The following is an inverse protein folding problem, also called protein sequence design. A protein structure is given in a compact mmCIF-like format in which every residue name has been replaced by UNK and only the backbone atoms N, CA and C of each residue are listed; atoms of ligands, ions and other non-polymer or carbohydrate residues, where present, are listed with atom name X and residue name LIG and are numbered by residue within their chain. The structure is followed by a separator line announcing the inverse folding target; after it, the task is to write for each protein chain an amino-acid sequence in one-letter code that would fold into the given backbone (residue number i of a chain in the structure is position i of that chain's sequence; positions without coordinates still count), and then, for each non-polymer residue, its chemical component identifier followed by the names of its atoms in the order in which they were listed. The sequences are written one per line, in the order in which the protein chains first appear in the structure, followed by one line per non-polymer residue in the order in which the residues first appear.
data_IF_508112849384
#
_entry.id   IF_508112849384
#
_cell.length_a   1.000
_cell.length_b   1.000
_cell.length_c   1.000
_cell.angle_alpha   90.00
_cell.angle_beta   90.00
_cell.angle_gamma   90.00
#
_symmetry.space_group_name_H-M   'P 1'
#
loop_
_entity.id
_entity.type
_entity.pdbx_description
1 polymer ?
#
# COMPACT_ATOMS: atom_id res chain seq x y z
N UNK A 1 9.44 30.51 12.55
CA UNK A 1 8.96 30.02 10.95
C UNK A 1 7.11 29.99 11.90
N UNK A 2 5.96 30.90 11.57
CA UNK A 2 5.06 31.16 11.69
C UNK A 2 4.27 29.97 10.88
N UNK A 3 4.40 28.94 11.60
CA UNK A 3 3.50 27.57 11.41
C UNK A 3 1.97 28.20 10.99
N UNK A 4 1.21 28.82 11.11
CA UNK A 4 -0.08 29.16 11.74
C UNK A 4 -0.12 30.47 9.70
N UNK A 5 0.57 30.62 9.55
CA UNK A 5 0.87 31.96 8.48
C UNK A 5 0.91 30.91 7.39
N UNK A 6 1.30 29.90 7.17
CA UNK A 6 2.11 28.82 6.27
C UNK A 6 0.95 28.08 6.02
N UNK A 7 0.16 27.04 6.73
CA UNK A 7 -1.35 26.64 6.71
C UNK A 7 -2.49 27.78 6.23
N UNK A 8 -2.56 28.74 6.34
CA UNK A 8 -3.62 29.83 6.05
C UNK A 8 -3.34 29.77 4.74
N UNK A 9 -1.94 30.30 4.16
CA UNK A 9 -1.61 30.27 2.28
C UNK A 9 -2.16 29.08 1.57
N UNK A 10 -1.39 27.86 2.84
CA UNK A 10 -1.79 26.54 2.07
C UNK A 10 -3.11 25.95 1.52
N UNK A 11 -4.13 26.55 2.85
CA UNK A 11 -5.53 26.32 2.99
C UNK A 11 -6.29 27.24 2.00
N UNK A 12 -5.86 28.42 1.36
CA UNK A 12 -6.55 29.51 0.48
C UNK A 12 -5.70 28.85 -1.00
N UNK A 13 -4.93 28.16 -0.89
CA UNK A 13 -4.06 27.37 -2.08
C UNK A 13 -5.27 26.51 -2.43
N UNK A 14 -5.03 25.40 -1.58
CA UNK A 14 -6.33 24.20 -1.69
C UNK A 14 -7.74 24.92 -2.02
N UNK A 15 -8.70 25.63 -1.61
CA UNK A 15 -9.48 26.59 -2.28
C UNK A 15 -9.86 27.14 -3.22
N UNK A 16 -8.51 27.30 -3.90
CA UNK A 16 -8.98 28.35 -5.52
C UNK A 16 -8.48 27.47 -6.22
N UNK A 17 -7.61 26.45 -5.96
CA UNK A 17 -6.99 25.78 -6.67
C UNK A 17 -7.23 24.52 -7.21
N UNK A 18 -8.25 23.99 -6.28
CA UNK A 18 -8.95 22.43 -6.11
C UNK A 18 -10.54 23.14 -5.99
N UNK A 19 -11.02 21.33 -6.58
CA UNK A 19 -12.77 21.30 -5.99
C UNK A 19 -12.92 20.71 -5.40
N UNK A 20 -14.46 20.77 -4.95
CA UNK A 20 -14.62 19.50 -4.13
C UNK A 20 -14.88 18.27 -4.40
N UNK A 21 -14.28 17.28 -4.25
CA UNK A 21 -14.27 15.96 -4.61
C UNK A 21 -13.31 15.34 -5.61
N UNK A 22 -12.12 16.15 -6.07
CA UNK A 22 -11.68 16.78 -7.84
C UNK A 22 -10.20 16.58 -6.70
N UNK A 23 -9.59 15.23 -7.00
CA UNK A 23 -8.09 15.20 -7.20
C UNK A 23 -7.00 15.86 -7.87
N UNK A 24 -6.23 16.87 -7.52
CA UNK A 24 -5.29 17.84 -8.04
C UNK A 24 -4.01 17.53 -7.82
N UNK A 25 -2.89 17.13 -8.94
CA UNK A 25 -1.72 16.38 -8.61
C UNK A 25 -0.76 17.44 -7.94
N UNK A 26 -1.21 18.70 -8.03
CA UNK A 26 -0.20 20.11 -7.31
C UNK A 26 -0.41 20.07 -5.92
N UNK A 27 -1.99 20.30 -6.15
CA UNK A 27 -2.25 20.88 -4.88
C UNK A 27 -3.29 20.56 -3.94
N UNK A 28 -3.77 18.79 -3.53
CA UNK A 28 -4.60 18.23 -2.90
C UNK A 28 -3.26 17.94 -1.75
N UNK A 29 -4.15 17.69 -0.35
CA UNK A 29 -3.20 17.49 1.01
C UNK A 29 -2.64 15.82 0.15
N UNK A 30 -1.08 16.04 0.79
CA UNK A 30 -0.19 14.65 0.63
C UNK A 30 0.66 14.92 -1.04
N UNK A 31 0.24 16.11 -2.11
CA UNK A 31 0.45 16.32 -3.21
C UNK A 31 1.92 16.68 -3.40
N UNK A 32 2.28 17.77 -4.55
CA UNK A 32 3.89 18.08 -4.76
C UNK A 32 3.96 19.56 -3.87
N UNK A 33 3.03 19.75 -3.94
CA UNK A 33 3.16 21.23 -3.10
C UNK A 33 3.46 21.28 -1.81
N UNK A 34 2.69 20.01 -0.82
CA UNK A 34 3.03 19.92 0.56
C UNK A 34 4.61 19.28 0.51
N UNK A 35 4.95 18.21 -0.37
CA UNK A 35 6.64 18.02 -0.12
C UNK A 35 7.05 19.28 -0.17
N UNK A 36 7.42 19.94 -1.42
CA UNK A 36 8.08 20.96 -1.69
C UNK A 36 8.35 22.24 -0.71
N UNK A 37 7.04 22.47 0.06
CA UNK A 37 6.82 23.29 1.04
C UNK A 37 8.09 22.88 2.65
N UNK A 38 7.64 21.58 2.86
CA UNK A 38 8.08 20.40 3.58
C UNK A 38 9.60 21.12 3.61
N UNK A 39 10.01 20.69 2.37
CA UNK A 39 11.52 20.79 2.18
C UNK A 39 12.22 21.59 2.35
N UNK A 40 11.47 22.81 1.53
CA UNK A 40 12.35 24.39 1.81
C UNK A 40 12.14 24.83 3.46
N UNK A 41 10.93 24.50 4.27
CA UNK A 41 11.19 24.69 5.65
C UNK A 41 12.13 24.17 6.55
N UNK A 42 12.18 22.86 6.12
CA UNK A 42 13.47 22.23 6.85
C UNK A 42 14.78 23.13 6.51
N UNK A 43 15.36 23.10 4.67
CA UNK A 43 16.27 24.06 4.08
C UNK A 43 15.89 25.39 5.18
N UNK A 44 14.85 26.10 5.75
CA UNK A 44 15.21 27.39 6.57
C UNK A 44 15.35 27.14 7.83
N UNK A 45 15.14 26.00 8.49
CA UNK A 45 15.55 25.57 9.44
C UNK A 45 16.38 25.44 10.00
N UNK A 46 17.18 24.45 9.04
CA UNK A 46 18.83 24.08 9.22
C UNK A 46 20.01 24.31 7.74
N UNK A 47 19.11 25.88 7.00
CA UNK A 47 20.46 25.86 6.28
C UNK A 47 20.87 27.18 6.59
N UNK A 48 21.23 27.45 8.03
CA UNK A 48 22.24 28.28 9.35
C UNK A 48 23.46 27.87 8.97
N UNK A 49 23.20 26.53 10.05
CA UNK A 49 23.64 25.32 9.98
C UNK A 49 24.26 24.45 9.26
N UNK A 50 23.89 24.26 7.95
CA UNK A 50 24.03 23.48 6.94
C UNK A 50 24.01 24.49 5.45
N UNK A 51 24.89 24.90 4.97
CA UNK A 51 24.91 25.93 4.49
C UNK A 51 24.89 25.82 2.71
N UNK A 52 25.15 23.98 2.80
CA UNK A 52 24.79 23.15 1.81
C UNK A 52 23.50 22.80 1.16
N UNK A 53 22.00 22.78 2.09
CA UNK A 53 20.80 23.43 2.05
C UNK A 53 20.65 24.05 1.14
N UNK A 54 21.22 25.42 0.99
CA UNK A 54 20.51 26.55 0.45
C UNK A 54 20.58 26.11 -1.21
N UNK A 55 20.45 25.06 -1.67
CA UNK A 55 20.23 25.03 -3.31
C UNK A 55 18.81 25.24 -3.17
N UNK A 56 18.50 26.14 -4.48
CA UNK A 56 17.25 25.79 -5.05
C UNK A 56 16.95 24.59 -5.61
N UNK A 57 17.37 23.48 -5.64
CA UNK A 57 17.16 22.55 -6.42
C UNK A 57 17.17 21.25 -5.37
N UNK A 58 15.48 20.81 -5.45
CA UNK A 58 14.31 20.33 -4.39
C UNK A 58 15.14 19.25 -4.24
N UNK A 59 15.46 18.10 -5.56
CA UNK A 59 16.45 16.78 -5.25
C UNK A 59 18.22 16.78 -4.33
N UNK A 60 18.67 18.02 -4.54
CA UNK A 60 19.92 18.27 -4.08
C UNK A 60 19.64 18.74 -2.61
N UNK A 61 18.59 19.26 -2.25
CA UNK A 61 18.46 19.83 -1.01
C UNK A 61 17.77 18.03 -0.25
N UNK A 62 17.19 17.28 -0.92
CA UNK A 62 16.76 15.77 0.12
C UNK A 62 17.96 15.11 0.02
N UNK A 63 18.94 15.23 -0.78
CA UNK A 63 20.07 14.54 -0.77
C UNK A 63 21.01 15.25 0.67
N UNK A 64 21.40 16.38 0.44
CA UNK A 64 21.40 17.31 1.46
C UNK A 64 21.10 17.22 3.10
N UNK A 65 19.71 16.65 3.23
CA UNK A 65 18.72 16.61 4.41
C UNK A 65 19.17 15.67 4.80
N UNK A 66 19.47 13.94 4.01
CA UNK A 66 19.90 12.91 3.93
C UNK A 66 20.92 13.36 4.51
N UNK A 67 22.33 13.37 4.02
CA UNK A 67 23.60 13.54 4.37
C UNK A 67 24.15 13.97 5.82
N UNK A 68 22.96 14.96 6.21
CA UNK A 68 23.03 16.14 7.07
C UNK A 68 22.42 15.13 8.19
N UNK A 69 22.05 13.95 8.46
CA UNK A 69 21.34 13.63 8.65
C UNK A 69 19.96 13.81 9.71
N UNK A 70 19.58 14.39 9.20
CA UNK A 70 18.25 15.48 9.10
C UNK A 70 17.29 15.07 8.48
N UNK A 71 16.98 13.82 7.85
CA UNK A 71 16.20 13.15 7.29
C UNK A 71 16.95 11.70 7.67
N UNK A 72 16.11 10.67 8.18
CA UNK A 72 16.63 8.97 7.67
C UNK A 72 16.71 8.48 6.52
N UNK A 73 17.64 7.58 6.31
CA UNK A 73 18.10 7.56 4.53
C UNK A 73 16.03 6.73 4.44
N UNK A 74 15.53 5.81 4.64
CA UNK A 74 14.46 5.30 4.39
C UNK A 74 13.23 6.43 3.88
N UNK A 75 13.37 7.21 4.86
CA UNK A 75 12.81 8.31 4.90
C UNK A 75 12.77 9.42 3.19
N UNK A 76 14.12 9.76 3.55
CA UNK A 76 14.49 10.23 2.45
C UNK A 76 14.48 9.61 0.70
N UNK A 77 14.46 8.71 0.57
CA UNK A 77 14.13 7.69 -0.37
C UNK A 77 13.19 7.83 -0.94
N UNK A 78 11.94 7.39 0.16
CA UNK A 78 10.49 7.58 -0.14
C UNK A 78 9.90 9.00 -0.55
N UNK A 79 10.64 10.32 -0.26
CA UNK A 79 10.06 11.25 -0.39
C UNK A 79 11.08 11.58 -1.44
N UNK A 80 12.16 11.09 -2.47
CA UNK A 80 12.64 11.34 -3.72
C UNK A 80 12.02 10.25 -4.75
N UNK A 81 11.29 9.37 -3.81
CA UNK A 81 10.47 8.55 -5.37
C UNK A 81 9.52 9.23 -5.39
N UNK A 82 8.52 9.88 -4.06
CA UNK A 82 6.78 10.76 -4.30
C UNK A 82 7.60 11.85 -5.11
N UNK A 83 8.28 12.68 -4.61
CA UNK A 83 8.60 13.39 -5.79
C UNK A 83 8.57 13.51 -7.31
N UNK A 84 9.88 12.14 -7.84
CA UNK A 84 9.89 11.82 -8.68
C UNK A 84 8.14 11.64 -9.43
N UNK A 85 7.54 10.75 -8.91
CA UNK A 85 5.93 10.15 -8.83
C UNK A 85 5.50 11.56 -9.52
N UNK A 86 5.24 12.67 -8.52
CA UNK A 86 4.84 13.67 -8.91
C UNK A 86 4.90 14.33 -9.79
N UNK A 87 6.24 15.02 -10.46
CA UNK A 87 6.80 15.49 -11.65
C UNK A 87 6.30 14.77 -12.63
N UNK A 88 5.95 13.61 -12.82
CA UNK A 88 6.05 12.63 -13.90
C UNK A 88 4.54 12.39 -13.96
N UNK A 89 3.53 12.85 -12.83
CA UNK A 89 2.01 12.93 -13.13
C UNK A 89 1.83 14.12 -13.56
N UNK A 90 2.22 15.32 -13.20
CA UNK A 90 2.06 16.54 -13.28
C UNK A 90 2.73 17.11 -15.16
N UNK A 91 3.47 16.21 -15.20
CA UNK A 91 3.98 16.38 -16.59
C UNK A 91 2.63 15.69 -17.90
N UNK A 92 2.64 14.18 -17.19
CA UNK A 92 1.42 13.03 -18.31
C UNK A 92 0.53 13.82 -18.13
N UNK A 93 -0.27 14.74 -16.99
CA UNK A 93 -1.56 15.82 -17.29
C UNK A 93 -1.32 16.76 -17.95
N UNK A 94 -0.21 17.53 -17.81
CA UNK A 94 0.25 18.43 -18.85
C UNK A 94 0.28 18.04 -20.46
N UNK A 95 0.71 17.14 -20.90
CA UNK A 95 0.54 16.01 -22.24
C UNK A 95 -0.89 15.88 -22.81
N UNK A 96 -1.53 14.89 -21.48
CA UNK A 96 -2.90 14.80 -21.94
C UNK A 96 -3.58 16.07 -22.19
N UNK A 97 -3.75 16.86 -21.12
CA UNK A 97 -4.57 18.21 -21.51
C UNK A 97 -3.98 18.93 -22.84
N UNK A 98 -2.50 18.92 -22.61
CA UNK A 98 -2.48 20.27 -23.71
C UNK A 98 -2.23 21.45 -22.70
N UNK A 99 -2.52 21.65 -21.48
CA UNK A 99 -2.45 22.53 -20.51
C UNK A 99 -1.71 22.46 -19.31
N UNK A 100 -1.17 23.52 -18.96
CA UNK A 100 -0.13 23.61 -17.68
C UNK A 100 -0.83 24.06 -17.03
N UNK A 101 -2.09 24.29 -16.26
CA UNK A 101 -2.96 24.76 -15.73
C UNK A 101 -3.74 23.56 -14.90
N UNK A 102 -3.94 23.25 -15.94
CA UNK A 102 -5.15 22.01 -15.44
C UNK A 102 -4.42 20.45 -14.89
N UNK A 103 -4.42 20.23 -13.77
CA UNK A 103 -3.76 19.08 -13.29
C UNK A 103 -4.69 18.31 -11.94
N UNK A 104 -5.82 18.91 -12.64
CA UNK A 104 -7.27 17.55 -11.93
C UNK A 104 -7.06 16.15 -12.24
N UNK A 105 -7.25 15.04 -11.84
CA UNK A 105 -6.80 13.64 -12.11
C UNK A 105 -8.29 13.34 -12.51
N UNK A 106 -8.32 12.28 -13.95
CA UNK A 106 -9.50 12.25 -14.53
C UNK A 106 -10.54 11.50 -13.45
N UNK A 107 -11.52 10.88 -13.45
CA UNK A 107 -12.47 10.30 -12.69
C UNK A 107 -11.65 8.58 -12.92
N UNK A 108 -11.66 8.16 -11.65
CA UNK A 108 -10.30 6.53 -11.50
C UNK A 108 -11.30 5.52 -12.67
N UNK A 109 -12.64 5.65 -12.75
CA UNK A 109 -13.02 4.68 -13.99
C UNK A 109 -13.30 5.11 -15.29
N UNK A 110 -12.43 6.26 -15.54
CA UNK A 110 -12.68 6.99 -17.27
C UNK A 110 -11.73 6.39 -17.71
N UNK A 111 -11.88 6.15 -19.18
CA UNK A 111 -10.78 5.95 -20.15
C UNK A 111 -9.65 7.08 -20.00
N UNK A 112 -10.15 8.31 -19.71
CA UNK A 112 -8.88 9.01 -19.83
C UNK A 112 -7.71 8.95 -18.62
N UNK A 113 -8.30 8.46 -17.57
CA UNK A 113 -7.46 7.97 -16.34
C UNK A 113 -6.79 6.92 -16.81
N UNK A 114 -7.39 5.90 -17.55
CA UNK A 114 -6.28 4.94 -17.96
C UNK A 114 -5.08 5.07 -19.34
N UNK A 115 -5.53 6.30 -20.03
CA UNK A 115 -4.81 7.04 -20.75
C UNK A 115 -3.39 7.82 -20.25
N UNK A 116 -4.01 7.97 -18.93
CA UNK A 116 -2.90 8.92 -18.39
C UNK A 116 -2.07 7.96 -17.50
N UNK A 117 -2.24 6.97 -16.90
CA UNK A 117 -1.59 5.63 -16.53
C UNK A 117 -0.76 5.48 -17.64
N UNK A 118 -1.09 4.61 -18.96
CA UNK A 118 -0.35 4.53 -19.58
C UNK A 118 0.74 5.59 -19.82
N UNK A 119 0.25 7.03 -19.92
CA UNK A 119 1.24 7.75 -20.64
C UNK A 119 2.52 8.01 -18.73
N UNK A 120 1.88 7.24 -17.92
CA UNK A 120 2.68 7.20 -16.80
C UNK A 120 3.90 6.39 -16.81
N UNK A 121 3.74 5.26 -18.09
CA UNK A 121 4.49 3.98 -18.01
C UNK A 121 3.63 2.56 -17.65
N UNK A 122 2.69 2.82 -17.04
CA UNK A 122 2.02 1.56 -16.78
C UNK A 122 1.42 0.78 -17.91
N UNK A 123 2.06 -0.13 -17.97
CA UNK A 123 1.60 -1.05 -19.04
C UNK A 123 0.65 -2.18 -18.55
N UNK A 124 -0.43 -2.81 -19.31
CA UNK A 124 -1.54 -3.79 -18.92
C UNK A 124 -0.63 -4.81 -18.95
N UNK A 125 -1.02 -5.20 -17.27
CA UNK A 125 -0.06 -6.51 -16.89
C UNK A 125 -1.54 -7.52 -16.94
N UNK A 126 -0.53 -8.74 -16.73
CA UNK A 126 -1.92 -9.96 -16.30
C UNK A 126 -2.27 -10.01 -15.09
N UNK A 127 -1.69 -9.08 -14.29
CA UNK A 127 -2.72 -8.55 -12.74
C UNK A 127 -2.95 -7.62 -12.57
N UNK A 128 -2.83 -6.53 -12.92
CA UNK A 128 -3.51 -4.93 -12.43
C UNK A 128 -3.33 -4.51 -13.80
N UNK A 129 -4.55 -3.67 -13.94
CA UNK A 129 -4.83 -2.95 -14.90
C UNK A 129 -4.15 -1.37 -15.27
N UNK A 130 -3.36 -0.85 -15.66
CA UNK A 130 -2.58 0.65 -15.22
C UNK A 130 -3.30 1.27 -15.01
N UNK A 131 -4.50 1.59 -14.81
CA UNK A 131 -5.58 2.08 -13.81
C UNK A 131 -5.33 1.76 -12.28
N UNK A 132 -5.37 0.72 -11.75
CA UNK A 132 -5.20 0.27 -10.90
C UNK A 132 -3.27 0.68 -10.35
N UNK A 133 -2.77 0.08 -10.95
CA UNK A 133 -1.07 0.57 -10.56
C UNK A 133 -0.96 1.92 -10.56
N UNK A 134 -1.39 2.79 -11.06
CA UNK A 134 -1.50 4.27 -10.98
C UNK A 134 -2.12 4.71 -9.71
N UNK A 135 -3.64 4.48 -9.42
CA UNK A 135 -3.99 4.62 -8.05
C UNK A 135 -3.40 3.79 -7.02
N UNK A 136 -2.88 2.68 -6.66
CA UNK A 136 -2.43 2.46 -5.85
C UNK A 136 -0.87 3.36 -5.49
N UNK A 137 -0.05 3.92 -6.53
CA UNK A 137 1.54 4.43 -6.62
C UNK A 137 0.97 6.03 -6.05
N UNK A 138 -0.60 6.49 -6.45
CA UNK A 138 -1.12 7.75 -5.99
C UNK A 138 -1.62 8.00 -4.68
N UNK A 139 -2.05 7.41 -3.86
CA UNK A 139 -2.42 6.75 -3.11
C UNK A 139 -1.44 6.59 -1.75
N UNK A 140 -0.73 5.55 -2.38
CA UNK A 140 0.88 5.17 -1.47
C UNK A 140 1.37 6.60 -1.71
N UNK A 141 1.84 7.63 -2.18
CA UNK A 141 2.74 8.50 -2.34
C UNK A 141 2.38 9.50 -1.72
N UNK A 142 0.98 9.86 -1.72
CA UNK A 142 0.32 10.74 -0.98
C UNK A 142 0.35 10.43 0.41
N UNK A 143 -0.10 9.07 1.03
CA UNK A 143 -0.05 9.07 2.34
C UNK A 143 1.63 9.40 2.44
N UNK A 144 2.54 8.58 2.10
CA UNK A 144 3.87 8.79 2.30
C UNK A 144 4.20 10.74 3.00
N UNK A 145 3.59 11.15 1.38
CA UNK A 145 4.10 13.06 1.84
C UNK A 145 3.10 13.21 3.24
N UNK A 146 1.95 13.06 3.08
CA UNK A 146 1.10 14.01 4.33
C UNK A 146 1.94 12.86 5.71
N UNK A 147 2.30 11.75 5.84
CA UNK A 147 3.56 11.48 7.22
C UNK A 147 4.38 11.79 7.28
N UNK A 148 5.35 12.96 6.12
CA UNK A 148 6.64 13.43 5.91
C UNK A 148 6.33 15.10 6.50
N UNK A 149 4.97 15.42 6.32
CA UNK A 149 4.15 16.72 7.04
C UNK A 149 4.06 16.36 8.04
N UNK A 150 3.50 15.94 8.47
CA UNK A 150 3.47 15.73 9.96
C UNK A 150 4.12 15.13 10.95
N UNK A 151 5.48 14.42 10.24
CA UNK A 151 6.75 14.04 11.25
C UNK A 151 7.80 15.26 11.32
N UNK A 152 7.70 16.67 10.64
CA UNK A 152 8.65 17.44 10.25
C UNK A 152 7.97 18.97 10.90
N UNK A 153 6.19 19.11 10.36
CA UNK A 153 5.67 20.19 10.61
C UNK A 153 4.34 20.34 11.25
N UNK A 154 3.84 18.80 11.90
CA UNK A 154 2.45 18.45 12.71
C UNK A 154 1.92 18.44 12.08
N UNK A 155 0.57 17.76 12.26
CA UNK A 155 -0.72 17.42 11.09
C UNK A 155 -1.19 18.25 10.83
N UNK A 156 -1.32 19.75 11.53
CA UNK A 156 -2.00 20.79 11.70
C UNK A 156 -1.80 21.52 10.48
N UNK A 157 -0.23 21.45 9.50
CA UNK A 157 0.09 22.17 8.87
C UNK A 157 -0.59 21.57 7.30
N UNK A 158 -1.33 20.24 7.30
CA UNK A 158 -2.26 19.87 6.38
C UNK A 158 -3.17 20.75 6.12
N UNK A 159 -3.22 21.00 5.02
CA UNK A 159 -4.90 21.84 4.31
C UNK A 159 -5.89 20.96 4.64
N UNK A 160 -7.03 21.08 4.95
CA UNK A 160 -8.00 20.66 4.61
C UNK A 160 -8.98 19.70 5.66
N UNK A 161 -9.75 19.21 5.13
CA UNK A 161 -10.78 18.37 6.17
C UNK A 161 -9.25 17.10 6.73
N UNK A 162 -9.62 16.45 7.53
CA UNK A 162 -9.16 15.46 7.85
C UNK A 162 -8.74 14.48 6.88
N UNK A 163 -7.98 14.36 5.76
CA UNK A 163 -8.10 13.75 4.28
C UNK A 163 -6.65 12.21 4.66
N UNK A 164 -7.12 11.18 4.45
CA UNK A 164 -6.50 10.24 4.59
C UNK A 164 -7.15 8.93 3.98
N UNK A 165 -6.06 7.93 3.53
CA UNK A 165 -6.28 6.84 3.21
C UNK A 165 -5.95 5.41 4.02
N UNK A 166 -5.91 4.28 3.41
CA UNK A 166 -5.17 3.02 4.66
C UNK A 166 -3.98 3.22 4.83
N UNK A 167 -3.30 3.61 3.56
CA UNK A 167 -1.59 3.74 3.85
C UNK A 167 -1.59 4.76 4.90
N UNK A 168 -2.36 5.59 5.14
CA UNK A 168 -1.81 7.17 6.01
C UNK A 168 -1.97 6.42 7.74
N UNK A 169 -3.22 4.52 7.80
CA UNK A 169 -2.43 4.34 8.72
C UNK A 169 -1.52 3.58 9.38
N UNK A 170 -0.92 2.97 8.38
CA UNK A 170 0.54 2.39 8.38
C UNK A 170 1.41 3.38 8.17
N UNK A 171 1.32 4.54 7.48
CA UNK A 171 2.98 5.56 7.50
C UNK A 171 3.22 6.45 8.70
N UNK A 172 1.78 6.83 9.10
CA UNK A 172 1.75 7.99 10.22
C UNK A 172 1.72 7.29 11.73
N UNK A 173 1.95 7.76 12.50
CA UNK A 173 2.47 7.49 14.14
C UNK A 173 1.20 8.34 14.63
N UNK A 174 1.16 9.42 14.24
CA UNK A 174 -0.22 10.51 15.10
C UNK A 174 -1.47 10.21 14.44
N UNK A 175 -2.17 9.33 14.05
CA UNK A 175 -3.57 9.76 13.38
C UNK A 175 -4.21 9.78 14.45
N UNK A 176 -5.20 10.64 14.24
CA UNK A 176 -6.42 10.79 15.30
C UNK A 176 -7.84 9.81 14.85
N UNK A 177 -8.13 9.83 15.93
CA UNK A 177 -9.29 8.58 16.81
C UNK A 177 -10.50 8.62 15.04
N UNK A 178 -10.90 9.70 15.58
CA UNK A 178 -12.07 10.09 14.34
C UNK A 178 -11.48 9.94 13.10
N UNK A 179 -10.49 10.14 12.26
CA UNK A 179 -9.55 9.79 10.97
C UNK A 179 -9.70 8.59 10.71
N UNK A 180 -9.04 7.65 11.44
CA UNK A 180 -8.92 6.40 11.59
C UNK A 180 -10.09 5.94 11.46
N UNK A 181 -11.46 5.73 12.77
CA UNK A 181 -12.52 5.52 12.42
C UNK A 181 -12.91 5.61 11.42
N UNK A 182 -13.01 6.90 10.54
CA UNK A 182 -13.60 7.19 8.70
C UNK A 182 -13.03 6.17 8.10
N UNK A 183 -11.72 5.91 8.01
CA UNK A 183 -10.73 5.19 7.01
C UNK A 183 -11.20 3.74 7.10
N UNK A 184 -11.57 3.47 7.79
CA UNK A 184 -11.36 1.83 8.38
C UNK A 184 -12.87 1.71 8.29
N UNK A 185 -14.11 2.31 9.03
CA UNK A 185 -15.67 2.34 8.02
C UNK A 185 -15.53 2.46 6.61
N UNK A 186 -15.24 3.25 5.84
CA UNK A 186 -15.21 3.33 4.39
C UNK A 186 -14.63 1.92 3.69
N UNK A 187 -13.55 1.22 4.50
CA UNK A 187 -13.41 0.31 3.71
C UNK A 187 -14.00 -1.01 4.45
N UNK A 188 -15.08 -0.80 4.90
CA UNK A 188 -15.79 -2.17 5.05
C UNK A 188 -15.22 -2.55 6.72
N UNK A 189 -14.39 -2.44 7.25
CA UNK A 189 -14.42 -2.78 8.57
C UNK A 189 -15.43 -2.70 9.47
N UNK A 190 -16.04 -3.55 10.41
CA UNK A 190 -17.06 -3.13 11.44
C UNK A 190 -16.60 -3.20 12.31
N UNK A 191 -15.23 -3.94 13.16
CA UNK A 191 -14.33 -2.89 13.83
C UNK A 191 -13.14 -2.59 13.75
N UNK A 192 -13.44 -1.21 13.52
CA UNK A 192 -12.14 0.10 13.33
C UNK A 192 -10.98 -0.62 14.46
N UNK A 193 -11.57 -0.27 15.70
CA UNK A 193 -10.30 -0.60 16.53
C UNK A 193 -9.56 -1.83 16.69
N UNK A 194 -10.12 -2.94 16.18
CA UNK A 194 -9.46 -4.17 16.18
C UNK A 194 -8.95 -3.98 14.90
N UNK A 195 -9.12 -3.97 13.59
CA UNK A 195 -8.62 -3.97 12.22
C UNK A 195 -7.75 -2.90 12.01
N UNK A 196 -7.39 -1.61 13.07
CA UNK A 196 -6.38 -1.15 12.93
C UNK A 196 -4.92 -1.51 13.75
N UNK A 197 -5.34 -2.79 14.82
CA UNK A 197 -4.09 -3.26 15.77
C UNK A 197 -3.53 -4.27 14.64
N UNK A 198 -4.82 -5.34 14.27
CA UNK A 198 -4.38 -5.62 13.02
C UNK A 198 -3.31 -5.18 11.94
N UNK A 199 -3.31 -3.96 11.49
CA UNK A 199 -2.77 -3.52 10.55
C UNK A 199 -1.01 -2.85 10.93
N UNK A 200 -1.60 -2.71 12.09
CA UNK A 200 -0.12 -2.26 12.79
C UNK A 200 0.86 -3.17 13.18
N UNK A 201 -0.11 -4.78 13.08
CA UNK A 201 0.15 -5.61 13.65
C UNK A 201 1.21 -6.28 12.17
N UNK A 202 0.46 -6.23 11.43
CA UNK A 202 0.91 -6.80 9.38
C UNK A 202 2.04 -5.67 9.53
N UNK A 203 1.71 -4.41 9.33
CA UNK A 203 2.81 -3.02 9.05
C UNK A 203 4.11 -4.02 9.17
N UNK A 204 4.77 -4.03 10.89
CA UNK A 204 5.53 -3.91 11.74
C UNK A 204 6.65 -2.94 11.83
N UNK A 205 7.82 -3.32 11.38
CA UNK A 205 9.21 -2.40 11.66
C UNK A 205 9.56 -2.06 10.08
N UNK A 206 10.68 -0.71 9.54
CA UNK A 206 11.38 -0.40 8.81
C UNK A 206 10.51 -0.58 7.68
N UNK A 207 11.44 -1.70 6.34
CA UNK A 207 11.65 -1.64 5.21
C UNK A 207 9.62 -2.48 5.22
N UNK A 208 9.44 -3.15 5.74
CA UNK A 208 8.01 -4.17 5.89
C UNK A 208 7.57 -3.21 5.76
N UNK A 209 7.59 -1.72 6.49
CA UNK A 209 6.24 -0.87 6.65
C UNK A 209 5.82 -0.49 5.31
N UNK A 210 6.62 -0.22 4.50
CA UNK A 210 6.51 0.67 3.09
C UNK A 210 6.00 -0.37 2.26
N UNK A 211 6.71 -1.69 2.02
CA UNK A 211 5.73 -2.78 0.97
C UNK A 211 4.03 -2.64 1.97
N UNK A 212 4.44 -3.00 3.24
CA UNK A 212 2.87 -3.05 3.57
C UNK A 212 2.12 -2.39 3.43
N UNK A 213 2.42 -0.72 3.25
CA UNK A 213 1.66 0.07 3.20
C UNK A 213 0.92 0.01 1.53
N UNK A 214 1.76 -0.08 0.60
CA UNK A 214 1.14 -0.69 -0.63
C UNK A 214 0.22 -1.12 -0.75
N UNK A 215 0.21 -2.78 0.03
CA UNK A 215 -0.89 -4.09 -0.21
C UNK A 215 -1.67 -3.80 0.85
N UNK A 216 -1.97 -2.76 1.86
CA UNK A 216 -2.87 -2.23 2.41
C UNK A 216 -3.80 -1.42 1.47
N UNK A 217 -3.19 -0.60 0.47
CA UNK A 217 -4.25 0.10 -0.45
C UNK A 217 -4.95 -1.19 -1.26
N UNK A 218 -4.17 -1.93 -1.71
CA UNK A 218 -4.72 -3.18 -2.90
C UNK A 218 -5.96 -4.05 -1.84
N UNK A 219 -5.59 -3.85 -0.92
CA UNK A 219 -6.29 -5.18 0.16
C UNK A 219 -7.25 -4.09 0.58
N UNK A 220 -7.54 -2.93 0.81
CA UNK A 220 -8.71 -2.18 1.20
C UNK A 220 -9.65 -2.35 0.20
N UNK A 221 -9.45 -1.95 -1.15
CA UNK A 221 -10.11 -2.28 -2.37
C UNK A 221 -10.73 -3.61 -2.51
N UNK A 222 -9.67 -5.01 -2.51
CA UNK A 222 -10.49 -5.92 -2.38
C UNK A 222 -11.24 -6.40 -0.91
N UNK A 223 -10.94 -6.22 0.39
CA UNK A 223 -11.68 -6.38 1.01
C UNK A 223 -13.31 -5.97 1.10
N UNK A 224 -13.17 -4.88 0.75
CA UNK A 224 -14.82 -4.00 0.87
C UNK A 224 -15.66 -5.02 0.03
N UNK A 225 -15.31 -5.84 -1.47
CA UNK A 225 -16.27 -6.96 -1.50
C UNK A 225 -16.56 -7.82 -1.11
N UNK A 226 -15.81 -8.31 -0.06
CA UNK A 226 -15.90 -9.50 0.51
C UNK A 226 -16.77 -9.44 1.26
N UNK A 227 -17.05 -11.25 1.84
CA UNK A 227 -18.55 -11.34 3.36
C UNK A 227 -17.93 -10.92 4.41
N UNK A 228 -16.91 -10.97 4.86
CA UNK A 228 -16.10 -10.68 6.40
C UNK A 228 -14.75 -10.08 6.50
N UNK A 229 -14.61 -9.03 5.78
CA UNK A 229 -13.61 -8.02 5.81
C UNK A 229 -12.61 -8.17 7.21
N UNK A 230 -13.35 -7.96 8.10
CA UNK A 230 -12.79 -8.26 9.55
C UNK A 230 -12.07 -9.57 9.79
N UNK A 231 -12.69 -11.08 9.84
CA UNK A 231 -12.57 -12.25 10.03
C UNK A 231 -10.52 -12.40 8.85
N UNK A 232 -11.11 -11.61 7.49
CA UNK A 232 -10.29 -12.15 6.57
C UNK A 232 -8.76 -10.94 7.01
N UNK A 233 -8.65 -10.00 7.30
CA UNK A 233 -7.86 -9.29 7.91
C UNK A 233 -7.42 -9.91 9.45
N UNK A 234 -8.20 -10.47 10.17
CA UNK A 234 -7.61 -11.50 11.00
C UNK A 234 -7.04 -12.43 11.23
N UNK A 235 -7.41 -13.43 9.97
CA UNK A 235 -6.57 -14.64 9.32
C UNK A 235 -6.33 -13.85 8.67
N UNK A 236 -5.60 -13.31 7.95
CA UNK A 236 -4.43 -12.22 6.79
C UNK A 236 -3.05 -12.30 8.21
N UNK A 237 -3.14 -11.70 9.53
CA UNK A 237 -2.35 -10.91 10.37
C UNK A 237 -1.94 -12.60 11.16
N UNK A 238 -2.83 -13.69 11.52
CA UNK A 238 -2.46 -14.66 11.82
C UNK A 238 -1.32 -15.67 10.49
N UNK A 239 -1.83 -15.51 9.44
CA UNK A 239 -1.16 -16.40 8.53
C UNK A 239 -0.24 -15.44 8.40
N UNK A 240 0.71 -14.21 8.24
CA UNK A 240 1.76 -13.41 8.45
C UNK A 240 2.55 -13.71 9.45
N UNK A 241 2.02 -14.30 10.53
CA UNK A 241 2.27 -14.74 12.02
C UNK A 241 3.30 -15.84 11.49
N UNK A 242 2.66 -17.17 10.80
CA UNK A 242 3.15 -17.92 10.61
C UNK A 242 4.42 -18.18 9.94
N UNK A 243 4.83 -16.97 9.06
CA UNK A 243 5.78 -16.91 8.15
C UNK A 243 7.12 -16.93 8.73
N UNK A 244 8.30 -17.42 8.04
CA UNK A 244 9.58 -16.79 8.83
C UNK A 244 9.92 -15.47 7.58
N UNK A 245 9.50 -15.09 6.54
CA UNK A 245 9.66 -14.26 5.91
C UNK A 245 8.89 -12.96 5.09
N UNK A 246 7.86 -12.77 6.18
CA UNK A 246 6.80 -11.83 5.70
C UNK A 246 7.52 -10.43 4.88
N UNK A 247 8.36 -9.83 4.80
CA UNK A 247 8.55 -9.26 3.97
C UNK A 247 8.68 -9.37 2.04
N UNK A 248 9.33 -10.63 1.91
CA UNK A 248 9.22 -11.55 0.88
C UNK A 248 8.06 -11.80 0.18
N UNK A 249 6.97 -12.41 1.55
CA UNK A 249 5.84 -12.80 1.00
C UNK A 249 4.83 -11.56 0.12
N UNK A 250 5.31 -10.03 0.74
CA UNK A 250 4.84 -8.80 0.31
C UNK A 250 5.04 -8.70 -0.62
N UNK A 251 6.38 -8.54 -1.27
CA UNK A 251 7.04 -8.44 -2.16
C UNK A 251 6.10 -9.27 -3.29
N UNK A 252 5.78 -10.36 -3.06
CA UNK A 252 5.23 -11.25 -3.93
C UNK A 252 4.41 -11.04 -4.15
N UNK A 253 3.13 -11.13 -3.05
CA UNK A 253 1.66 -10.62 -3.72
C UNK A 253 1.71 -8.89 -4.26
N UNK A 254 2.97 -8.17 -4.29
CA UNK A 254 2.42 -6.78 -5.14
C UNK A 254 3.12 -7.03 -6.76
N UNK A 255 4.20 -8.32 -6.51
CA UNK A 255 4.24 -8.84 -7.85
C UNK A 255 2.86 -9.59 -8.45
N UNK A 256 2.21 -10.48 -7.37
CA UNK A 256 1.22 -11.14 -8.33
C UNK A 256 -0.44 -10.79 -7.48
N UNK A 257 -1.02 -9.24 -7.58
CA UNK A 257 -1.68 -9.15 -7.12
C UNK A 257 -3.14 -10.05 -6.91
N UNK A 258 -3.12 -11.27 -8.11
CA UNK A 258 -4.37 -11.36 -8.03
C UNK A 258 -4.60 -13.26 -6.93
N UNK A 259 -3.24 -13.36 -6.33
CA UNK A 259 -3.09 -14.36 -5.05
C UNK A 259 -3.60 -13.45 -3.48
N UNK A 260 -3.16 -12.41 -3.59
CA UNK A 260 -3.56 -11.50 -2.76
C UNK A 260 -5.06 -11.45 -2.88
N UNK A 261 -5.94 -11.68 -3.67
CA UNK A 261 -7.45 -11.15 -3.87
C UNK A 261 -7.61 -12.70 -3.61
N UNK A 262 -6.88 -13.89 -4.06
CA UNK A 262 -7.34 -15.28 -3.47
C UNK A 262 -7.35 -15.70 -2.16
N UNK A 263 -5.77 -14.75 -1.01
CA UNK A 263 -5.73 -15.29 0.05
C UNK A 263 -7.26 -14.64 0.53
N UNK A 264 -7.10 -13.31 0.64
CA UNK A 264 -8.26 -12.66 1.07
C UNK A 264 -9.59 -12.90 1.15
N UNK A 265 -10.00 -14.18 -0.02
CA UNK A 265 -11.33 -14.94 -0.35
C UNK A 265 -11.60 -15.73 0.17
N UNK A 266 -10.44 -16.66 0.88
CA UNK A 266 -10.34 -17.62 1.60
C UNK A 266 -10.06 -17.53 3.11
N UNK A 267 -9.90 -16.35 3.52
CA UNK A 267 -9.94 -15.63 4.64
C UNK A 267 -10.57 -14.95 5.06
N UNK A 268 -12.09 -14.63 4.23
CA UNK A 268 -13.24 -14.08 4.50
C UNK A 268 -14.46 -14.81 4.21
N UNK A 269 -14.13 -15.91 3.48
CA UNK A 269 -14.89 -16.97 3.24
C UNK A 269 -15.18 -18.21 4.42
N UNK A 270 -14.04 -18.69 4.77
CA UNK A 270 -14.13 -20.05 5.47
C UNK A 270 -13.09 -19.70 6.85
N UNK A 271 -13.22 -19.92 7.89
CA UNK A 271 -12.75 -20.30 9.35
C UNK A 271 -11.69 -21.40 8.68
N UNK A 272 -12.43 -22.45 8.39
CA UNK A 272 -11.60 -23.79 8.41
C UNK A 272 -10.58 -23.85 7.40
N UNK A 273 -11.01 -23.13 6.07
CA UNK A 273 -9.60 -23.27 5.30
C UNK A 273 -8.92 -22.15 5.72
N UNK A 274 -8.89 -21.10 6.42
CA UNK A 274 -8.10 -20.06 7.17
C UNK A 274 -7.01 -20.70 7.88
N UNK A 275 -7.93 -22.00 9.07
CA UNK A 275 -7.05 -22.44 10.25
C UNK A 275 -6.43 -23.59 9.16
N UNK A 276 -6.43 -23.94 7.95
CA UNK A 276 -5.40 -25.14 7.79
C UNK A 276 -4.39 -24.35 6.45
N UNK A 277 -4.51 -23.46 6.19
CA UNK A 277 -3.52 -22.37 5.42
C UNK A 277 -2.84 -21.96 6.48
N UNK A 278 -2.74 -21.39 7.67
CA UNK A 278 -1.86 -20.69 8.92
C UNK A 278 -1.15 -22.03 9.39
N UNK A 279 -1.64 -23.34 9.46
CA UNK A 279 -1.25 -24.52 9.92
C UNK A 279 -0.37 -25.14 9.04
N UNK A 280 -0.47 -24.60 7.77
CA UNK A 280 0.20 -25.20 6.46
C UNK A 280 0.19 -24.23 5.43
N UNK A 281 1.53 -23.03 5.66
CA UNK A 281 1.85 -22.47 5.00
C UNK A 281 1.94 -22.08 3.72
N UNK A 282 2.93 -23.53 3.46
CA UNK A 282 2.91 -23.83 2.10
C UNK A 282 2.07 -24.30 0.99
N UNK A 283 0.71 -24.42 1.73
CA UNK A 283 -0.24 -24.97 0.85
C UNK A 283 -1.06 -23.64 -0.24
N UNK A 284 -0.18 -22.38 0.48
CA UNK A 284 -0.53 -21.02 -0.67
C UNK A 284 -0.38 -21.42 -1.83
N UNK A 285 1.08 -21.80 -2.22
CA UNK A 285 1.64 -21.94 -3.65
C UNK A 285 0.84 -23.22 -4.30
N UNK A 286 0.28 -24.01 -3.32
CA UNK A 286 -0.56 -24.96 -4.33
C UNK A 286 -2.08 -24.21 -4.71
N UNK A 287 -3.02 -23.47 -3.51
CA UNK A 287 -3.86 -22.91 -3.56
C UNK A 287 -4.15 -22.19 -5.31
N UNK A 288 -3.34 -20.91 -5.24
CA UNK A 288 -2.67 -20.23 -5.86
C UNK A 288 -2.86 -20.41 -7.47
N UNK A 289 -2.46 -21.68 -7.52
CA UNK A 289 -2.05 -22.14 -8.81
C UNK A 289 -3.73 -22.40 -9.75
N UNK A 290 -4.15 -21.89 -11.04
CA UNK A 290 -5.43 -22.16 -11.24
C UNK A 290 -5.20 -23.29 -12.01
N UNK A 291 -4.52 -24.08 -12.48
CA UNK A 291 -4.21 -25.52 -12.35
C UNK A 291 -4.93 -26.59 -11.52
N UNK A 292 -4.71 -26.07 -10.44
CA UNK A 292 -5.19 -27.35 -9.07
C UNK A 292 -6.81 -26.71 -8.86
N UNK A 293 -6.55 -25.43 -8.78
CA UNK A 293 -8.38 -25.17 -8.47
C UNK A 293 -9.31 -25.69 -9.38
N UNK A 294 -9.57 -25.98 -10.59
CA UNK A 294 -10.18 -26.89 -11.45
C UNK A 294 -10.42 -28.41 -11.88
N UNK A 295 -9.25 -28.62 -11.28
CA UNK A 295 -9.01 -30.19 -11.79
C UNK A 295 -9.53 -31.01 -10.10
N UNK A 296 -10.82 -31.62 -10.09
CA UNK A 296 -11.41 -33.02 -9.70
C UNK A 296 -10.23 -33.90 -10.03
N UNK A 297 -9.30 -34.47 -9.39
CA UNK A 297 -8.71 -36.14 -9.42
C UNK A 297 -9.76 -36.69 -9.28
N UNK A 298 -9.34 -37.83 -10.55
CA UNK A 298 -10.07 -39.29 -10.16
C UNK A 298 -9.31 -39.97 -9.65
N UNK A 299 -9.97 -41.40 -9.26
CA UNK A 299 -9.90 -42.18 -7.93
C UNK A 299 -8.37 -43.01 -8.31
N UNK A 300 -8.18 -43.49 -9.48
CA UNK A 300 -7.01 -43.73 -10.01
C UNK A 300 -5.86 -42.88 -9.65
N UNK A 301 -5.52 -42.01 -10.64
CA UNK A 301 -4.71 -40.74 -9.97
C UNK A 301 -4.58 -40.67 -8.79
N UNK A 302 -5.33 -40.33 -7.61
CA UNK A 302 -5.45 -40.59 -6.76
C UNK A 302 -4.28 -41.87 -5.92
N UNK A 303 -4.89 -43.05 -6.30
CA UNK A 303 -4.37 -44.16 -6.01
C UNK A 303 -3.01 -43.82 -6.24
N UNK A 304 -2.63 -43.66 -7.63
CA UNK A 304 -0.93 -44.00 -8.27
C UNK A 304 -0.69 -43.23 -7.27
N UNK A 305 -1.11 -41.85 -6.89
CA UNK A 305 0.11 -40.63 -6.27
C UNK A 305 0.33 -41.78 -5.09
N UNK A 306 -0.77 -41.98 -3.85
CA UNK A 306 -0.39 -42.48 -2.60
C UNK A 306 0.59 -43.55 -3.20
N UNK A 307 0.11 -44.29 -3.78
CA UNK A 307 1.19 -45.76 -4.38
C UNK A 307 3.02 -45.29 -4.06
N UNK A 308 2.93 -43.95 -5.33
CA UNK A 308 4.00 -43.51 -5.26
C UNK A 308 4.65 -42.93 -3.74
N UNK A 309 3.89 -42.10 -3.24
CA UNK A 309 4.11 -41.80 -1.84
C UNK A 309 4.62 -42.52 -1.09
N UNK A 310 3.92 -44.04 -0.93
CA UNK A 310 4.26 -44.98 -0.11
C UNK A 310 5.50 -45.38 -0.43
N UNK A 311 5.76 -45.45 -1.93
CA UNK A 311 7.44 -46.11 -1.39
C UNK A 311 8.29 -44.83 -1.48
N UNK A 312 7.89 -43.67 -1.25
CA UNK A 312 8.53 -42.53 -0.57
C UNK A 312 8.98 -42.77 0.92
N UNK A 313 8.35 -43.03 1.20
CA UNK A 313 8.21 -43.18 2.59
C UNK A 313 9.24 -44.30 3.14
N UNK A 314 10.16 -43.76 4.13
CA UNK A 314 11.33 -44.69 5.02
C UNK A 314 10.34 -45.74 6.24
N UNK A 315 8.71 -44.73 6.97
CA UNK A 315 8.60 -45.55 7.96
C UNK A 315 7.11 -45.35 7.94
N UNK A 316 6.19 -46.01 8.40
CA UNK A 316 5.03 -46.14 8.83
C UNK A 316 4.06 -44.83 9.18
N UNK A 317 4.84 -43.94 10.37
CA UNK A 317 4.65 -42.75 10.77
C UNK A 317 4.55 -41.29 10.07
N UNK A 318 5.55 -41.80 9.19
CA UNK A 318 6.07 -41.19 7.94
C UNK A 318 4.83 -40.65 6.84
N UNK A 319 4.77 -42.14 6.92
CA UNK A 319 3.69 -42.06 5.46
C UNK A 319 2.41 -41.61 6.06
N UNK A 320 1.90 -41.66 7.35
CA UNK A 320 0.64 -41.16 7.90
C UNK A 320 0.77 -40.20 8.16
N UNK A 321 2.15 -39.08 8.07
CA UNK A 321 1.76 -38.14 8.35
C UNK A 321 1.52 -37.32 6.91
N UNK A 322 2.48 -38.32 5.68
CA UNK A 322 2.09 -37.67 4.61
C UNK A 322 0.85 -37.44 4.32
N UNK A 323 0.08 -38.62 4.14
CA UNK A 323 -1.30 -38.85 3.71
C UNK A 323 -2.38 -37.86 4.85
N UNK A 324 -1.87 -37.58 5.89
CA UNK A 324 -2.99 -36.47 6.55
C UNK A 324 -2.56 -35.37 5.88
N UNK A 325 -0.96 -34.73 5.75
CA UNK A 325 -1.28 -33.57 5.13
C UNK A 325 -1.56 -33.77 3.19
N UNK A 326 -1.95 -34.72 2.71
CA UNK A 326 -2.35 -35.15 1.36
C UNK A 326 -3.57 -34.71 1.77
N UNK A 327 -4.51 -35.16 2.71
CA UNK A 327 -5.79 -35.22 3.48
C UNK A 327 -6.63 -33.44 3.64
N UNK A 328 -5.62 -32.49 4.17
CA UNK A 328 -5.93 -31.48 4.30
C UNK A 328 -5.42 -30.47 3.31
N UNK A 329 -5.26 -30.83 2.27
CA UNK A 329 -4.24 -30.28 1.07
C UNK A 329 -6.05 -29.96 0.19
N UNK A 330 -6.23 -31.30 -0.24
CA UNK A 330 -7.43 -31.48 -1.35
C UNK A 330 -8.72 -31.17 -0.06
#
# INVERSE_FOLDING_TARGET
IELKALRSARQKQLDRRTKHGELNAKFSPGALVDLEYTVLLLQIMYGADHPELRTPRIREALDKLEEAGILAGQEAERIKTAYRFFRRLINSLRMLRGSARDLFLPQISSEEYVHLARRMGYEAGKELTPGQQLHLEFETHTASIRAFVEQHMGRESLPGPAVGNIADLILSESIPTVLKQKILSKAGFRQPERAYVNLQSLAGSDSRRSHFAKLAVLAADLLQHQPDPDMALNNWERFIRSLNEPDKHFQMLLSQPRRLEILLSIFAGSQFLSDTLILNPEFFEWVTLPEHLHRIRDREEMKSFFLKLSKKSSTHLLWLNLLRRYRRRE
#
